data_IF_889516672186
#
_entry.id   IF_889516672186
#
_cell.length_a   1.000
_cell.length_b   1.000
_cell.length_c   1.000
_cell.angle_alpha   90.00
_cell.angle_beta   90.00
_cell.angle_gamma   90.00
#
_symmetry.space_group_name_H-M   'P 1'
#
loop_
_entity.id
_entity.type
_entity.pdbx_description
1 polymer ?
#
# COMPACT_ATOMS: atom_id res chain seq x y z
N UNK A 1 -6.07 11.30 51.09
CA UNK A 1 -6.81 11.54 50.13
C UNK A 1 -5.77 13.12 49.33
N UNK A 2 -5.04 12.95 48.91
CA UNK A 2 -4.67 14.33 47.99
C UNK A 2 -5.30 14.93 46.79
N UNK A 3 -5.50 15.95 47.34
CA UNK A 3 -6.42 16.94 46.32
C UNK A 3 -6.06 17.40 45.42
N UNK A 4 -5.71 17.25 44.21
CA UNK A 4 -4.56 17.40 43.07
C UNK A 4 -5.30 18.96 41.99
N UNK A 5 -5.20 20.50 42.62
CA UNK A 5 -5.11 21.29 42.15
C UNK A 5 -5.13 21.50 40.77
N UNK A 6 -6.19 21.35 39.78
CA UNK A 6 -6.06 21.75 38.31
C UNK A 6 -5.54 23.27 38.24
N UNK A 7 -4.46 24.10 38.07
CA UNK A 7 -4.30 25.13 37.85
C UNK A 7 -4.85 25.81 36.01
N UNK A 8 -6.05 26.05 36.30
CA UNK A 8 -6.84 26.86 34.87
C UNK A 8 -6.05 27.99 34.42
N UNK A 9 -5.53 27.50 33.13
CA UNK A 9 -4.96 28.41 32.45
C UNK A 9 -5.93 29.01 31.44
N UNK A 10 -6.23 30.29 31.46
CA UNK A 10 -6.78 30.87 30.43
C UNK A 10 -6.19 30.88 29.41
N UNK A 11 -6.82 30.78 28.01
CA UNK A 11 -6.53 30.61 26.64
C UNK A 11 -5.76 32.25 26.12
N UNK A 12 -5.08 31.99 25.34
CA UNK A 12 -4.39 33.33 25.27
C UNK A 12 -5.13 34.39 24.29
N UNK A 13 -5.03 35.48 24.49
CA UNK A 13 -6.15 36.69 23.64
C UNK A 13 -5.89 36.25 21.60
N UNK A 14 -6.67 36.66 21.02
CA UNK A 14 -6.99 36.54 19.89
C UNK A 14 -5.62 37.37 19.37
N UNK A 15 -5.14 37.32 18.04
CA UNK A 15 -4.60 38.30 17.71
C UNK A 15 -5.04 39.60 17.44
N UNK A 16 -4.55 40.84 17.24
CA UNK A 16 -5.25 42.02 16.80
C UNK A 16 -5.17 41.94 15.07
N UNK A 17 -6.40 41.76 14.44
CA UNK A 17 -6.97 41.96 13.46
C UNK A 17 -6.80 43.35 12.67
N UNK A 18 -6.07 43.97 11.95
CA UNK A 18 -5.69 44.91 11.81
C UNK A 18 -6.89 45.26 10.11
N UNK A 19 -7.35 46.59 10.13
CA UNK A 19 -8.79 46.90 9.33
C UNK A 19 -8.59 47.23 8.17
N UNK A 20 -6.89 46.81 7.84
CA UNK A 20 -6.76 47.58 6.35
C UNK A 20 -5.88 46.03 5.53
N UNK A 21 -6.23 44.91 5.96
CA UNK A 21 -6.31 43.82 5.02
C UNK A 21 -5.53 43.34 4.31
N UNK A 22 -4.26 44.34 4.51
CA UNK A 22 -2.69 43.92 4.24
C UNK A 22 -1.70 43.57 5.14
N UNK A 23 -0.97 42.19 4.88
CA UNK A 23 0.05 42.18 5.77
C UNK A 23 1.32 42.78 4.96
N UNK A 24 1.88 43.72 5.49
CA UNK A 24 3.44 44.08 4.69
C UNK A 24 4.14 43.25 5.37
N UNK A 25 4.74 42.28 4.99
CA UNK A 25 5.79 41.58 5.17
C UNK A 25 7.12 41.49 4.51
N UNK A 26 7.75 42.20 5.65
CA UNK A 26 9.33 42.85 5.11
C UNK A 26 10.10 41.71 4.12
N UNK A 27 10.14 41.82 3.17
CA UNK A 27 10.89 40.33 2.51
C UNK A 27 12.48 41.33 3.19
N UNK A 28 13.22 40.99 3.66
CA UNK A 28 14.68 41.04 3.62
C UNK A 28 15.38 40.05 3.94
N UNK A 29 15.01 39.10 2.74
CA UNK A 29 15.88 37.92 2.08
C UNK A 29 17.12 38.58 1.38
N UNK A 30 18.45 37.72 1.92
CA UNK A 30 19.70 38.06 1.64
C UNK A 30 19.69 37.47 -0.15
N UNK A 31 20.34 38.24 -1.32
CA UNK A 31 20.42 37.40 -2.54
C UNK A 31 21.27 36.46 -2.46
N UNK A 32 20.89 34.92 -3.23
CA UNK A 32 21.80 34.40 -3.54
C UNK A 32 22.96 34.35 -4.27
N UNK A 33 23.87 34.10 -3.54
CA UNK A 33 25.37 34.19 -4.58
C UNK A 33 24.86 33.42 -5.46
N UNK A 34 25.26 33.43 -6.76
CA UNK A 34 25.00 32.59 -8.11
C UNK A 34 26.41 32.33 -8.07
N UNK A 35 26.31 30.79 -7.28
CA UNK A 35 27.06 29.74 -7.31
C UNK A 35 27.87 29.04 -9.00
N UNK A 36 28.65 29.72 -9.41
CA UNK A 36 28.37 28.92 -10.94
C UNK A 36 28.70 27.77 -11.26
N UNK A 37 27.38 27.16 -11.67
CA UNK A 37 27.39 26.11 -11.25
C UNK A 37 27.85 24.77 -12.44
N UNK A 38 29.10 24.25 -12.58
CA UNK A 38 29.88 24.07 -13.84
C UNK A 38 29.07 22.76 -14.20
N UNK A 39 28.93 22.97 -15.88
CA UNK A 39 28.03 21.54 -15.53
C UNK A 39 28.96 20.38 -15.96
N UNK A 40 28.74 19.27 -15.13
CA UNK A 40 29.56 18.06 -15.42
C UNK A 40 29.61 17.55 -16.74
N UNK A 41 31.44 17.27 -16.75
CA UNK A 41 31.21 16.57 -17.67
C UNK A 41 30.29 15.37 -18.64
N UNK A 42 30.01 15.53 -19.56
CA UNK A 42 29.12 14.10 -20.45
C UNK A 42 29.74 13.16 -20.04
N UNK A 43 28.99 12.18 -19.44
CA UNK A 43 29.91 10.65 -19.41
C UNK A 43 30.72 10.15 -20.99
N UNK A 44 31.55 9.61 -20.89
CA UNK A 44 32.06 9.09 -22.20
C UNK A 44 31.43 8.21 -22.46
N UNK A 45 31.07 7.59 -23.01
CA UNK A 45 30.40 6.30 -23.99
C UNK A 45 31.29 4.79 -23.67
N UNK A 46 32.89 5.38 -24.00
CA UNK A 46 33.48 4.26 -24.25
C UNK A 46 34.05 3.41 -22.75
N UNK A 47 33.32 3.85 -21.78
CA UNK A 47 33.55 3.12 -20.22
C UNK A 47 32.95 2.02 -19.96
N UNK A 48 32.03 1.47 -20.62
CA UNK A 48 31.25 0.43 -20.26
C UNK A 48 32.00 -0.84 -21.22
N UNK A 49 33.25 -1.52 -20.63
CA UNK A 49 33.38 -2.73 -20.85
C UNK A 49 33.20 -3.57 -19.51
N UNK A 50 31.97 -4.01 -19.08
CA UNK A 50 31.96 -4.89 -18.13
C UNK A 50 32.74 -6.52 -18.12
N UNK A 51 33.72 -6.33 -17.00
CA UNK A 51 34.79 -7.58 -17.21
C UNK A 51 33.71 -8.29 -17.10
N UNK A 52 33.40 -9.65 -18.26
CA UNK A 52 32.24 -10.70 -18.21
C UNK A 52 33.07 -11.74 -17.48
N UNK A 53 34.25 -11.86 -17.26
CA UNK A 53 34.83 -12.97 -16.82
C UNK A 53 35.15 -13.33 -15.06
N UNK A 54 34.59 -12.80 -14.43
CA UNK A 54 34.51 -13.48 -12.98
C UNK A 54 33.50 -13.41 -12.47
N UNK A 55 32.26 -13.73 -12.79
CA UNK A 55 31.63 -14.34 -11.87
C UNK A 55 31.70 -15.77 -10.98
N UNK A 56 31.72 -15.40 -9.54
CA UNK A 56 32.12 -17.00 -9.29
C UNK A 56 30.76 -18.01 -9.44
N UNK A 57 31.75 -18.96 -9.96
CA UNK A 57 31.02 -20.23 -9.61
C UNK A 57 30.55 -20.42 -8.59
N UNK A 58 29.34 -20.20 -8.26
CA UNK A 58 28.97 -20.28 -6.77
C UNK A 58 28.43 -22.06 -7.36
N UNK A 59 29.66 -23.17 -6.70
CA UNK A 59 29.09 -24.65 -6.52
C UNK A 59 28.16 -25.13 -5.48
N UNK A 60 27.12 -24.46 -5.47
CA UNK A 60 25.60 -24.69 -4.62
C UNK A 60 25.44 -26.29 -4.63
N UNK A 61 25.47 -27.06 -3.46
CA UNK A 61 25.60 -28.43 -3.87
C UNK A 61 23.99 -28.47 -3.42
N UNK A 62 22.79 -28.74 -5.02
CA UNK A 62 21.66 -28.67 -5.11
C UNK A 62 21.12 -29.50 -4.11
N UNK A 63 20.80 -29.45 -3.18
CA UNK A 63 20.43 -30.53 -2.31
C UNK A 63 18.69 -30.93 -3.31
N UNK A 64 18.92 -31.77 -3.30
CA UNK A 64 17.94 -32.74 -3.69
C UNK A 64 17.00 -33.82 -2.66
N UNK A 65 16.54 -32.76 -2.06
CA UNK A 65 15.67 -33.26 -0.80
C UNK A 65 14.30 -32.35 -0.75
N UNK A 66 13.41 -32.07 -1.79
CA UNK A 66 12.33 -31.47 -1.61
C UNK A 66 11.85 -32.75 -1.01
N UNK A 67 10.93 -32.56 0.12
CA UNK A 67 10.09 -33.67 0.58
C UNK A 67 8.48 -33.92 -0.34
N UNK A 68 8.60 -35.01 -0.73
CA UNK A 68 7.34 -35.53 -1.17
C UNK A 68 6.23 -34.81 -0.47
N UNK A 69 6.04 -33.55 -0.48
CA UNK A 69 4.70 -32.79 0.13
C UNK A 69 3.92 -33.89 -0.29
N UNK A 70 2.67 -34.02 0.42
CA UNK A 70 2.01 -35.13 0.16
C UNK A 70 1.31 -34.60 -1.03
N UNK A 71 0.37 -35.70 -1.69
CA UNK A 71 -0.68 -36.43 -2.16
C UNK A 71 -2.04 -35.49 -1.28
N UNK A 72 -2.07 -34.58 -1.90
CA UNK A 72 -3.41 -33.18 -1.73
C UNK A 72 -4.82 -34.00 -1.71
N UNK A 73 -5.18 -33.97 -0.63
CA UNK A 73 -6.57 -34.87 -0.31
C UNK A 73 -7.38 -34.03 -1.18
N UNK A 74 -8.34 -34.79 -2.07
CA UNK A 74 -8.91 -34.33 -2.79
C UNK A 74 -9.63 -33.17 -2.72
N UNK A 75 -9.38 -32.01 -2.62
CA UNK A 75 -9.72 -30.25 -2.55
C UNK A 75 -11.19 -30.66 -3.04
N UNK A 76 -11.81 -30.18 -1.76
CA UNK A 76 -13.27 -29.67 -2.35
C UNK A 76 -13.14 -28.65 -2.95
N UNK A 77 -13.04 -29.04 -4.12
CA UNK A 77 -12.83 -27.71 -5.10
C UNK A 77 -14.21 -27.02 -5.20
N UNK A 78 -14.64 -26.18 -4.54
CA UNK A 78 -15.99 -25.50 -4.67
C UNK A 78 -17.07 -25.71 -5.80
N UNK A 79 -17.93 -26.39 -5.82
CA UNK A 79 -18.70 -27.12 -7.07
C UNK A 79 -18.79 -25.30 -7.84
N UNK A 80 -17.99 -25.33 -9.18
CA UNK A 80 -18.32 -23.96 -9.42
C UNK A 80 -19.75 -23.92 -10.29
N UNK A 81 -20.84 -24.96 -9.75
CA UNK A 81 -22.41 -24.60 -9.88
C UNK A 81 -23.02 -24.84 -8.50
N UNK A 82 -22.78 -24.39 -7.58
CA UNK A 82 -23.05 -24.01 -6.82
C UNK A 82 -23.96 -22.50 -7.37
N UNK A 83 -25.13 -23.20 -7.81
CA UNK A 83 -25.79 -21.83 -8.07
C UNK A 83 -26.68 -20.76 -7.02
N UNK A 84 -25.97 -20.36 -6.13
CA UNK A 84 -26.27 -18.92 -5.28
C UNK A 84 -27.07 -18.09 -6.21
N UNK A 85 -28.00 -17.80 -6.08
CA UNK A 85 -28.69 -17.14 -6.43
C UNK A 85 -28.28 -15.70 -6.33
N UNK A 86 -26.69 -15.17 -6.66
CA UNK A 86 -26.50 -14.37 -6.54
C UNK A 86 -26.99 -13.36 -6.59
N UNK A 87 -27.82 -12.38 -6.32
CA UNK A 87 -27.98 -10.80 -6.23
C UNK A 87 -27.89 -10.09 -7.40
N UNK A 88 -27.55 -9.58 -8.96
CA UNK A 88 -26.90 -9.79 -10.18
C UNK A 88 -26.35 -8.16 -9.33
N UNK A 89 -27.01 -7.45 -8.91
CA UNK A 89 -26.93 -5.98 -7.83
C UNK A 89 -25.93 -5.83 -7.07
N UNK A 90 -25.27 -7.13 -6.70
CA UNK A 90 -23.99 -7.19 -6.02
C UNK A 90 -22.64 -7.07 -6.60
N UNK A 91 -21.78 -6.59 -6.25
CA UNK A 91 -20.23 -6.50 -6.94
C UNK A 91 -19.72 -7.99 -6.85
N UNK A 92 -19.36 -8.87 -7.55
CA UNK A 92 -18.76 -9.95 -7.21
C UNK A 92 -17.48 -9.87 -7.06
N UNK A 93 -16.75 -11.09 -6.37
CA UNK A 93 -15.30 -10.91 -5.45
C UNK A 93 -14.36 -10.49 -6.28
N UNK A 94 -13.15 -9.24 -6.22
CA UNK A 94 -12.17 -9.03 -6.99
C UNK A 94 -10.90 -10.21 -6.46
N UNK A 95 -10.69 -10.68 -7.75
CA UNK A 95 -9.33 -11.99 -7.64
C UNK A 95 -8.28 -11.10 -7.63
N UNK A 96 -7.18 -11.42 -6.69
CA UNK A 96 -5.86 -10.64 -6.35
C UNK A 96 -4.89 -11.35 -7.64
N UNK A 97 -4.00 -10.97 -8.19
CA UNK A 97 -3.27 -11.57 -9.11
C UNK A 97 -1.77 -12.06 -8.79
N UNK A 98 -1.58 -11.50 -7.36
CA UNK A 98 -0.86 -12.32 -6.06
C UNK A 98 -1.28 -12.14 -5.02
N UNK A 99 -1.07 -13.26 -4.25
CA UNK A 99 -1.35 -13.16 -2.39
C UNK A 99 -0.73 -13.09 -1.44
N UNK A 100 0.74 -13.31 -2.45
CA UNK A 100 2.36 -13.01 -1.40
C UNK A 100 3.16 -12.43 -1.86
N UNK A 101 3.23 -11.26 -1.25
CA UNK A 101 4.73 -10.21 -1.40
C UNK A 101 6.26 -10.54 -0.44
N UNK A 102 7.08 -11.30 -0.56
CA UNK A 102 7.99 -11.24 0.45
C UNK A 102 8.96 -9.79 -0.09
N UNK A 103 8.74 -8.41 0.61
CA UNK A 103 9.53 -7.50 0.67
C UNK A 103 10.93 -7.05 0.95
N UNK A 104 11.73 -8.31 0.49
CA UNK A 104 12.66 -8.61 0.99
C UNK A 104 14.41 -8.00 0.09
N UNK A 105 13.94 -7.12 -1.02
CA UNK A 105 14.86 -6.82 -2.03
C UNK A 105 15.15 -5.37 -2.29
N UNK A 106 16.65 -4.97 -1.91
CA UNK A 106 17.10 -3.57 -1.52
C UNK A 106 17.18 -2.93 -2.95
N UNK A 107 16.20 -2.67 -3.95
CA UNK A 107 15.76 -2.35 -4.88
C UNK A 107 14.87 -1.92 -5.38
N UNK A 108 14.03 -2.21 -4.74
CA UNK A 108 12.10 -1.59 -4.94
C UNK A 108 11.72 -0.76 -3.77
N UNK A 109 11.63 0.12 -4.86
CA UNK A 109 11.07 1.09 -3.65
C UNK A 109 9.81 1.61 -3.90
N UNK A 110 8.98 0.62 -4.57
CA UNK A 110 7.69 0.55 -4.69
C UNK A 110 7.58 -0.83 -4.89
N UNK A 111 5.97 -1.27 -4.98
CA UNK A 111 5.41 -2.74 -4.48
C UNK A 111 4.29 -2.51 -5.33
N UNK A 112 3.66 -2.82 -6.77
CA UNK A 112 2.30 -2.70 -7.07
C UNK A 112 1.35 -3.71 -7.13
N UNK A 113 0.43 -3.94 -6.08
CA UNK A 113 -0.42 -4.55 -5.78
C UNK A 113 -1.75 -4.80 -6.93
N UNK A 114 -1.96 -5.73 -7.77
CA UNK A 114 -3.20 -5.71 -8.83
C UNK A 114 -4.81 -6.84 -8.12
N UNK A 115 -5.44 -6.16 -8.83
CA UNK A 115 -6.35 -7.36 -8.91
C UNK A 115 -7.31 -7.16 -10.24
N UNK A 116 -8.05 -8.09 -10.38
CA UNK A 116 -8.84 -7.93 -11.67
C UNK A 116 -10.44 -7.41 -11.41
N UNK A 117 -10.83 -6.18 -12.12
CA UNK A 117 -12.45 -5.72 -11.82
C UNK A 117 -13.47 -7.16 -11.81
N UNK A 118 -14.07 -6.92 -10.92
CA UNK A 118 -15.55 -8.06 -11.06
C UNK A 118 -15.67 -7.89 -12.59
N UNK A 119 -16.22 -9.11 -12.53
CA UNK A 119 -16.60 -9.74 -13.54
C UNK A 119 -17.97 -8.98 -14.14
N UNK A 120 -18.99 -8.75 -13.32
CA UNK A 120 -20.90 -7.95 -13.49
C UNK A 120 -20.35 -6.88 -13.11
N UNK A 121 -19.07 -6.05 -12.89
CA UNK A 121 -18.58 -4.13 -12.95
C UNK A 121 -19.51 -4.09 -13.71
N UNK A 122 -19.71 -3.98 -15.00
CA UNK A 122 -21.07 -3.62 -15.97
C UNK A 122 -22.37 -2.91 -15.65
N UNK A 123 -22.91 -3.66 -14.36
CA UNK A 123 -24.36 -3.56 -13.84
C UNK A 123 -24.18 -2.72 -13.08
N UNK A 124 -22.94 -1.95 -13.15
CA UNK A 124 -22.57 -0.38 -12.01
C UNK A 124 -22.24 1.03 -12.23
N UNK A 125 -22.66 1.72 -12.24
CA UNK A 125 -22.43 3.19 -12.83
C UNK A 125 -21.03 3.15 -12.49
N UNK A 126 -20.39 2.91 -11.28
CA UNK A 126 -18.64 3.18 -11.59
C UNK A 126 -18.79 2.08 -10.10
N UNK A 127 -17.20 1.56 -9.91
CA UNK A 127 -16.74 0.54 -9.10
C UNK A 127 -15.37 1.11 -8.05
N UNK A 128 -15.97 1.38 -7.08
CA UNK A 128 -14.69 1.83 -6.42
C UNK A 128 -13.94 0.48 -5.65
N UNK A 129 -13.06 0.56 -5.22
CA UNK A 129 -12.34 -0.28 -4.56
C UNK A 129 -11.72 0.04 -2.44
N UNK A 130 -12.83 -0.72 -1.83
CA UNK A 130 -12.22 -0.43 -0.27
C UNK A 130 -11.71 -0.90 0.08
N UNK A 131 -10.12 -0.53 0.43
CA UNK A 131 -8.62 -1.36 1.19
C UNK A 131 -8.48 -1.15 2.37
N UNK A 132 -8.27 -2.83 3.10
CA UNK A 132 -8.16 -2.75 4.49
C UNK A 132 -6.46 -3.06 4.92
N UNK A 133 -6.19 -2.90 5.70
CA UNK A 133 -4.69 -3.61 6.46
C UNK A 133 -4.87 -4.10 7.76
N UNK A 134 -4.14 -4.82 7.70
CA UNK A 134 -4.13 -6.23 9.57
C UNK A 134 -2.49 -6.14 9.35
N UNK A 135 -2.44 -5.82 10.64
CA UNK A 135 -0.46 -6.10 11.14
C UNK A 135 -0.57 -7.35 12.23
N UNK A 136 -0.05 -8.47 11.85
CA UNK A 136 0.00 -9.53 12.60
C UNK A 136 -1.18 -10.15 11.86
N UNK A 137 -1.29 -11.67 12.58
CA UNK A 137 -2.67 -12.37 12.37
C UNK A 137 -3.97 -12.54 14.10
N UNK A 138 -3.41 -11.52 14.93
CA UNK A 138 -4.00 -10.97 15.83
C UNK A 138 -4.41 -9.68 15.75
N UNK A 139 -4.37 -8.82 14.83
CA UNK A 139 -4.60 -7.40 14.58
C UNK A 139 -5.96 -7.35 14.50
N UNK A 140 -6.14 -5.59 14.63
CA UNK A 140 -7.71 -5.72 13.89
C UNK A 140 -7.34 -5.10 12.76
N UNK A 141 -8.35 -5.04 11.93
CA UNK A 141 -8.56 -4.46 10.47
C UNK A 141 -8.59 -2.75 10.44
N UNK A 142 -7.98 -2.33 9.89
CA UNK A 142 -7.76 -1.23 9.53
C UNK A 142 -8.17 -0.65 8.16
N UNK A 143 -8.95 0.29 7.50
CA UNK A 143 -9.57 1.12 6.78
C UNK A 143 -8.12 2.07 6.18
N UNK A 144 -8.03 1.71 4.82
CA UNK A 144 -6.81 2.31 4.63
C UNK A 144 -7.47 3.11 3.32
N UNK A 145 -8.05 3.00 2.20
CA UNK A 145 -8.26 3.86 1.62
C UNK A 145 -9.49 3.77 0.50
N UNK A 146 -10.10 4.00 -0.49
CA UNK A 146 -10.94 3.57 -1.21
C UNK A 146 -10.48 4.35 -2.75
N UNK A 147 -10.09 3.37 -3.84
CA UNK A 147 -10.00 3.58 -5.06
C UNK A 147 -10.50 3.24 -6.31
N UNK A 148 -10.57 4.25 -7.00
CA UNK A 148 -11.24 3.59 -8.43
C UNK A 148 -10.72 3.00 -9.49
N UNK A 149 -9.29 2.52 -9.35
CA UNK A 149 -8.50 1.97 -9.92
C UNK A 149 -8.27 0.45 -9.42
N UNK A 150 -7.99 -0.77 -10.14
CA UNK A 150 -7.70 -2.06 -9.46
C UNK A 150 -5.83 -2.04 -9.56
N UNK A 151 -5.37 -1.51 -8.39
CA UNK A 151 -4.22 -1.11 -8.40
C UNK A 151 -4.15 -0.24 -7.14
N UNK A 152 -3.23 -1.06 -5.80
CA UNK A 152 -2.51 -0.31 -5.08
C UNK A 152 -0.93 -0.44 -5.00
N UNK A 153 -0.54 0.91 -4.45
CA UNK A 153 0.75 1.16 -4.25
C UNK A 153 1.41 1.08 -2.75
N UNK A 154 2.49 0.02 -2.66
CA UNK A 154 3.06 -0.07 -1.30
C UNK A 154 4.47 0.59 -1.70
N UNK A 155 4.69 1.65 -0.89
CA UNK A 155 6.34 2.17 -1.00
C UNK A 155 7.31 1.54 0.04
N UNK A 156 8.84 1.53 0.03
CA UNK A 156 9.13 1.61 0.66
C UNK A 156 10.83 2.65 0.66
N UNK A 157 10.21 3.53 1.79
CA UNK A 157 11.70 4.60 2.30
C UNK A 157 11.82 4.20 3.85
N UNK A 158 13.51 4.43 3.68
CA UNK A 158 13.94 4.58 5.19
C UNK A 158 13.75 3.11 5.87
N UNK A 159 13.69 2.15 5.48
CA UNK A 159 13.24 0.91 5.99
C UNK A 159 11.95 1.21 6.87
N UNK A 160 11.14 2.09 5.96
CA UNK A 160 9.68 1.71 6.44
C UNK A 160 8.66 1.21 5.16
N UNK A 161 7.99 0.70 5.45
CA UNK A 161 6.38 0.01 3.99
C UNK A 161 5.63 1.13 4.64
N UNK A 162 5.47 1.61 3.76
CA UNK A 162 4.40 2.99 3.32
C UNK A 162 3.33 2.34 2.84
N UNK A 163 1.70 2.19 3.50
CA UNK A 163 0.65 1.44 2.70
C UNK A 163 -0.52 2.65 3.05
N UNK A 164 0.23 3.56 1.93
CA UNK A 164 -0.98 5.23 1.79
C UNK A 164 -0.50 6.37 3.15
N UNK A 165 -1.48 6.13 3.96
CA UNK A 165 -0.91 6.88 5.42
C UNK A 165 -0.51 6.27 6.22
N UNK A 166 -0.68 4.69 6.32
CA UNK A 166 -0.04 4.11 7.52
C UNK A 166 1.65 3.52 7.04
N UNK A 167 2.18 4.06 8.10
CA UNK A 167 3.75 3.59 7.94
C UNK A 167 3.72 2.20 9.01
N UNK A 168 4.92 1.33 8.80
CA UNK A 168 5.29 0.03 9.19
C UNK A 168 6.47 0.61 9.11
N UNK A 169 7.20 0.31 10.93
CA UNK A 169 8.96 0.45 10.71
C UNK A 169 9.02 -1.37 10.49
N UNK A 170 10.07 -1.82 9.55
CA UNK A 170 10.58 -3.20 9.53
C UNK A 170 11.54 -3.06 10.89
N UNK A 171 10.50 -3.43 12.15
CA UNK A 171 11.81 -3.85 13.23
C UNK A 171 12.56 -5.36 13.09
N UNK A 172 13.10 -6.20 14.07
CA UNK A 172 14.16 -6.96 13.97
C UNK A 172 12.92 -8.43 14.02
N UNK A 173 12.18 -8.31 14.42
CA UNK A 173 10.74 -9.43 14.26
C UNK A 173 10.32 -9.20 12.54
N UNK A 174 10.17 -10.72 12.08
CA UNK A 174 9.49 -10.93 10.45
C UNK A 174 8.47 -10.32 10.94
N UNK A 175 7.77 -8.92 10.24
CA UNK A 175 6.13 -8.74 10.52
C UNK A 175 5.21 -8.96 9.52
N UNK A 176 4.51 -9.89 9.69
CA UNK A 176 3.41 -10.06 8.57
C UNK A 176 2.25 -9.37 8.63
N UNK A 177 1.88 -9.03 7.26
CA UNK A 177 0.79 -8.01 6.86
C UNK A 177 -0.11 -7.93 6.17
N UNK A 178 -1.58 -8.48 6.53
CA UNK A 178 -2.39 -8.28 5.72
C UNK A 178 -3.08 -7.52 4.86
N UNK A 179 -3.42 -7.44 3.81
CA UNK A 179 -4.04 -6.93 2.91
C UNK A 179 -5.38 -7.48 2.06
N UNK A 180 -6.40 -6.78 2.46
CA UNK A 180 -7.61 -7.59 2.18
C UNK A 180 -7.93 -6.13 0.94
N UNK A 181 -9.18 -6.50 -0.28
CA UNK A 181 -9.67 -5.70 -1.10
C UNK A 181 -10.85 -6.17 -1.27
N UNK A 182 -12.41 -4.78 -1.31
CA UNK A 182 -13.02 -5.68 -1.96
C UNK A 182 -13.86 -4.57 -2.84
N UNK A 183 -14.67 -4.87 -3.61
CA UNK A 183 -15.49 -4.02 -4.72
C UNK A 183 -16.69 -3.47 -4.12
N UNK A 184 -16.95 -2.21 -4.24
CA UNK A 184 -17.95 -1.16 -4.14
C UNK A 184 -19.07 -0.53 -5.05
N UNK A 185 -19.72 -1.52 -5.69
CA UNK A 185 -20.56 -1.03 -6.75
C UNK A 185 -22.03 0.58 -6.18
N UNK A 186 -21.20 1.57 -7.45
CA UNK A 186 -22.45 2.41 -7.14
C UNK A 186 -22.95 2.07 -7.85
N UNK A 187 -24.23 2.68 -7.48
CA UNK A 187 -25.68 2.89 -8.93
C UNK A 187 -26.21 4.12 -8.20
N UNK A 188 -26.68 4.41 -9.90
CA UNK A 188 -27.26 6.14 -9.76
C UNK A 188 -28.70 5.81 -9.66
N UNK A 189 -30.13 5.87 -8.85
CA UNK A 189 -31.00 5.41 -8.49
C UNK A 189 -31.50 6.99 -8.31
N UNK A 190 -32.55 7.47 -9.62
CA UNK A 190 -33.47 8.80 -9.01
C UNK A 190 -32.81 9.74 -8.75
N UNK A 191 -31.02 9.78 -9.50
CA UNK A 191 -30.63 10.92 -8.83
C UNK A 191 -30.03 10.91 -7.18
N UNK A 192 -30.15 9.71 -6.48
CA UNK A 192 -29.55 9.24 -5.34
C UNK A 192 -28.56 8.03 -5.92
N UNK A 193 -27.30 7.74 -5.28
CA UNK A 193 -25.79 7.32 -5.44
C UNK A 193 -26.02 6.24 -4.59
N UNK A 194 -26.48 4.88 -4.83
CA UNK A 194 -26.61 3.81 -3.67
C UNK A 194 -25.56 3.35 -3.40
N UNK A 195 -24.79 2.49 -2.93
CA UNK A 195 -23.41 1.33 -2.87
C UNK A 195 -23.56 0.46 -2.19
N UNK A 196 -23.23 -0.72 -3.03
CA UNK A 196 -22.96 -1.91 -2.94
C UNK A 196 -22.42 -2.72 -2.73
N UNK A 197 -21.79 -2.97 -1.27
CA UNK A 197 -20.40 -3.44 -1.02
C UNK A 197 -20.20 -5.46 -1.46
N UNK A 198 -19.60 -5.45 -2.60
CA UNK A 198 -19.12 -6.82 -2.59
C UNK A 198 -18.45 -7.17 -1.46
N UNK A 199 -17.79 -8.87 -1.68
CA UNK A 199 -17.25 -9.69 -0.54
C UNK A 199 -15.81 -9.23 -0.75
N UNK A 200 -15.56 -9.58 0.58
CA UNK A 200 -13.53 -9.49 0.79
C UNK A 200 -13.12 -10.31 -0.31
N UNK A 201 -12.23 -9.97 -0.76
CA UNK A 201 -10.95 -10.94 -1.44
C UNK A 201 -10.09 -11.88 -0.46
N UNK A 202 -9.80 -13.06 -1.17
CA UNK A 202 -8.34 -13.46 -0.41
C UNK A 202 -8.15 -12.26 -0.01
N UNK A 203 -6.89 -13.07 1.46
CA UNK A 203 -5.70 -11.74 1.73
C UNK A 203 -4.48 -12.13 1.14
N UNK A 204 -3.44 -10.83 0.71
CA UNK A 204 -3.10 -10.67 0.00
C UNK A 204 -1.67 -10.29 0.93
N UNK A 205 -0.75 -11.28 1.64
CA UNK A 205 0.13 -11.06 2.32
C UNK A 205 1.39 -10.65 2.67
N UNK A 206 2.20 -10.33 3.11
CA UNK A 206 3.19 -9.41 2.91
C UNK A 206 4.05 -9.82 4.16
N UNK A 207 5.61 -9.96 3.49
CA UNK A 207 6.85 -10.66 4.89
C UNK A 207 7.26 -9.16 4.77
N UNK A 208 7.55 -8.37 6.36
CA UNK A 208 8.76 -7.57 6.30
C UNK A 208 9.30 -7.83 7.17
N UNK A 209 10.62 -8.53 6.57
CA UNK A 209 12.08 -8.87 7.11
C UNK A 209 12.93 -8.46 7.27
N UNK A 210 13.04 -7.63 8.62
CA UNK A 210 14.38 -7.07 9.57
C UNK A 210 15.50 -7.19 8.05
N UNK A 211 16.44 -5.79 8.14
CA UNK A 211 17.76 -5.90 7.54
C UNK A 211 18.54 -6.31 8.70
N UNK A 212 19.21 -7.19 8.61
CA UNK A 212 20.04 -7.80 9.62
C UNK A 212 21.51 -6.66 9.12
#
# INVERSE_FOLDING_TARGET
MSSETRRYFPPPPPDPIDERGNHEEADHSPRPRESIQRKPPPPRLDSMTFPTNRLPQLNVPIIKRLPEVGQSLDADQPDPKSNHNIDPNLPLPVVPEKTMFNLWEKTQTQTEVRWSRPENSGNFNSVLYQIELKTGDCGEWQSLTENHQPLYRVYFAEGKALFGRTRLSQDSTVTMVSLRVRPVGVLNNSGRQERKLGPWSENIVFSLEAKH
#
